data_IF_961277440998
#
_entry.id   IF_961277440998
#
_cell.length_a   1.000
_cell.length_b   1.000
_cell.length_c   1.000
_cell.angle_alpha   90.00
_cell.angle_beta   90.00
_cell.angle_gamma   90.00
#
_symmetry.space_group_name_H-M   'P 1'
#
loop_
_entity.id
_entity.type
_entity.pdbx_description
1 polymer ?
#
# COMPACT_ATOMS: atom_id res chain seq x y z
N UNK A 1 -4.24 13.20 16.48
CA UNK A 1 -3.70 12.94 17.95
C UNK A 1 -2.66 11.72 17.55
N UNK A 2 -2.79 10.35 16.81
CA UNK A 2 -1.73 9.44 16.55
C UNK A 2 -0.64 10.10 15.64
N UNK A 3 -1.21 11.23 14.54
CA UNK A 3 -0.13 11.47 13.47
C UNK A 3 0.54 11.95 13.86
N UNK A 4 0.31 13.43 15.20
CA UNK A 4 1.24 13.98 15.58
C UNK A 4 2.41 13.16 16.77
N UNK A 5 2.29 11.91 17.62
CA UNK A 5 3.06 11.44 18.05
C UNK A 5 3.76 10.83 17.14
N UNK A 6 3.30 10.45 15.99
CA UNK A 6 4.68 9.63 15.31
C UNK A 6 5.19 11.10 14.60
N UNK A 7 4.74 11.74 14.22
CA UNK A 7 5.67 12.46 13.82
C UNK A 7 6.74 13.40 15.04
N UNK A 8 6.65 13.52 16.01
CA UNK A 8 7.57 13.99 17.40
C UNK A 8 8.41 12.34 17.14
N UNK A 9 7.81 11.33 17.19
CA UNK A 9 8.87 10.04 17.87
C UNK A 9 10.16 10.04 15.71
N UNK A 10 9.52 10.47 14.97
CA UNK A 10 10.29 10.70 13.81
C UNK A 10 11.47 11.66 13.74
N UNK A 11 10.92 12.69 13.99
CA UNK A 11 11.83 13.81 14.20
C UNK A 11 12.88 13.44 15.21
N UNK A 12 12.41 13.36 16.39
CA UNK A 12 13.65 12.84 17.86
C UNK A 12 14.76 11.49 17.16
N UNK A 13 14.01 10.71 16.09
CA UNK A 13 14.82 9.28 16.07
C UNK A 13 15.82 9.84 14.57
N UNK A 14 15.21 10.81 13.81
CA UNK A 14 15.96 11.50 12.99
C UNK A 14 17.33 12.01 13.02
N UNK A 15 16.88 12.49 14.27
CA UNK A 15 17.82 13.81 14.39
C UNK A 15 19.58 12.83 15.56
N UNK A 16 18.71 11.53 16.03
CA UNK A 16 19.58 10.84 16.61
C UNK A 16 20.64 10.30 15.53
N UNK A 17 20.09 9.71 14.57
CA UNK A 17 20.22 8.86 12.92
C UNK A 17 21.02 9.69 12.49
N UNK A 18 20.68 11.16 12.48
CA UNK A 18 22.00 12.41 11.14
C UNK A 18 20.94 11.76 9.91
N UNK A 19 19.57 11.27 9.75
CA UNK A 19 18.44 11.61 8.46
C UNK A 19 18.15 12.56 8.06
N UNK A 20 16.92 12.81 7.19
CA UNK A 20 16.36 13.62 7.03
C UNK A 20 14.98 13.14 8.06
N UNK A 21 14.16 13.72 8.78
CA UNK A 21 12.71 13.38 9.30
C UNK A 21 11.77 13.09 7.84
N UNK A 22 12.10 13.54 7.06
CA UNK A 22 11.44 13.18 5.62
C UNK A 22 11.68 11.63 4.99
N UNK A 23 13.11 11.52 5.37
CA UNK A 23 13.55 10.07 4.48
C UNK A 23 13.06 8.75 5.56
N UNK A 24 13.03 9.52 6.85
CA UNK A 24 12.49 8.19 8.15
C UNK A 24 10.94 8.32 8.17
N UNK A 25 10.56 9.24 8.00
CA UNK A 25 9.13 9.09 7.74
C UNK A 25 8.73 8.23 6.23
N UNK A 26 9.32 8.39 4.93
CA UNK A 26 9.21 7.94 4.25
C UNK A 26 9.36 6.11 4.14
N UNK A 27 10.28 5.47 5.20
CA UNK A 27 10.53 4.29 5.60
C UNK A 27 9.47 3.56 6.41
N UNK A 28 9.05 4.78 7.95
CA UNK A 28 8.61 4.12 8.91
C UNK A 28 6.12 4.19 8.57
N UNK A 29 6.63 5.55 8.11
CA UNK A 29 5.10 5.62 8.04
C UNK A 29 4.30 4.24 6.80
N UNK A 30 4.72 4.30 6.00
CA UNK A 30 4.37 2.30 5.56
C UNK A 30 4.17 1.19 6.21
N UNK A 31 4.83 0.83 6.74
CA UNK A 31 5.03 0.04 7.98
C UNK A 31 3.68 0.72 8.87
N UNK A 32 4.08 1.74 9.63
CA UNK A 32 3.05 1.98 10.36
C UNK A 32 1.33 2.33 10.20
N UNK A 33 0.78 2.77 8.93
CA UNK A 33 -0.33 2.24 8.23
C UNK A 33 -0.71 1.30 8.27
N UNK A 34 0.00 0.20 8.25
CA UNK A 34 -0.17 -1.72 7.25
C UNK A 34 0.24 -2.33 8.85
N UNK A 35 0.13 -1.98 10.14
CA UNK A 35 0.37 -2.84 10.78
C UNK A 35 -1.14 -3.14 11.23
N UNK A 36 -1.81 -2.14 11.58
CA UNK A 36 -3.02 -2.43 12.29
C UNK A 36 -4.38 -3.64 12.01
N UNK A 37 -3.74 -3.47 10.13
CA UNK A 37 -4.19 -4.52 9.16
C UNK A 37 -4.15 -6.05 9.29
N UNK A 38 -2.37 -5.97 9.32
CA UNK A 38 -1.87 -6.85 9.57
C UNK A 38 -1.83 -7.53 10.93
N UNK A 39 -1.70 -7.56 12.08
CA UNK A 39 -2.39 -7.85 13.43
C UNK A 39 -3.81 -8.40 13.20
N UNK A 40 -4.70 -7.85 13.07
CA UNK A 40 -6.03 -8.19 12.49
C UNK A 40 -6.12 -9.73 11.88
N UNK A 41 -5.12 -9.85 10.32
CA UNK A 41 -4.86 -10.73 9.81
C UNK A 41 -4.30 -12.04 10.18
N UNK A 42 -3.24 -11.53 11.43
CA UNK A 42 -2.72 -12.86 12.30
C UNK A 42 -3.73 -13.25 12.85
N UNK A 43 -4.07 -12.10 13.89
CA UNK A 43 -5.13 -12.52 15.16
C UNK A 43 -6.25 -13.92 14.40
N UNK A 44 -6.76 -13.31 13.21
CA UNK A 44 -7.87 -14.47 12.44
C UNK A 44 -7.00 -15.59 11.84
N UNK A 45 -6.16 -15.82 11.49
CA UNK A 45 -5.00 -16.94 11.18
C UNK A 45 -4.77 -18.00 12.35
N UNK A 46 -4.55 -17.53 13.18
CA UNK A 46 -4.16 -18.07 14.66
C UNK A 46 -5.46 -18.55 14.98
N UNK A 47 -6.95 -18.02 14.88
CA UNK A 47 -8.43 -18.46 15.35
C UNK A 47 -8.94 -19.15 13.83
N UNK A 48 -7.84 -20.10 13.21
CA UNK A 48 -8.29 -20.85 12.15
C UNK A 48 -9.46 -19.92 11.10
N UNK A 49 -9.31 -18.67 11.14
CA UNK A 49 -10.45 -17.80 10.24
C UNK A 49 -10.14 -17.27 9.19
N UNK A 50 -9.00 -18.51 8.43
CA UNK A 50 -8.58 -17.50 6.67
C UNK A 50 -8.91 -16.61 6.08
N UNK A 51 -10.69 -17.41 5.73
CA UNK A 51 -11.00 -16.43 4.76
C UNK A 51 -11.57 -14.97 4.88
N UNK A 52 -11.51 -14.76 6.86
CA UNK A 52 -11.65 -13.30 6.98
C UNK A 52 -9.99 -12.81 7.29
N UNK A 53 -9.28 -13.29 7.61
CA UNK A 53 -7.58 -13.03 7.22
C UNK A 53 -7.97 -12.78 5.97
N UNK A 54 -7.86 -13.68 4.73
CA UNK A 54 -7.62 -13.16 3.28
C UNK A 54 -8.89 -12.21 2.93
N UNK A 55 -10.20 -11.77 3.71
CA UNK A 55 -10.73 -11.11 3.19
C UNK A 55 -10.09 -9.60 3.49
N UNK A 56 -10.03 -9.46 4.40
CA UNK A 56 -8.98 -8.10 5.24
C UNK A 56 -7.90 -7.84 4.22
N UNK A 57 -7.16 -8.66 4.42
CA UNK A 57 -5.75 -8.12 3.52
C UNK A 57 -6.12 -7.70 2.24
N UNK A 58 -6.97 -8.41 1.28
CA UNK A 58 -7.12 -8.51 -0.17
C UNK A 58 -8.78 -7.08 0.12
N UNK A 59 -8.99 -6.68 1.06
CA UNK A 59 -10.00 -5.64 0.83
C UNK A 59 -9.45 -4.57 1.22
N UNK A 60 -8.07 -4.50 2.11
CA UNK A 60 -7.04 -3.11 2.12
C UNK A 60 -6.61 -2.60 1.17
N UNK A 61 -5.82 -3.91 0.35
CA UNK A 61 -5.23 -3.84 -0.82
C UNK A 61 -5.70 -3.78 -2.07
N UNK A 62 -6.98 -3.98 -2.25
CA UNK A 62 -8.00 -3.28 -3.53
C UNK A 62 -8.53 -1.63 -2.92
N UNK A 63 -8.32 -1.76 -1.78
CA UNK A 63 -9.19 0.29 -1.45
C UNK A 63 -8.23 1.13 -1.45
N UNK A 64 -6.37 0.77 -0.85
CA UNK A 64 -5.70 1.46 -0.85
C UNK A 64 -5.30 1.67 -2.52
N UNK A 65 -5.58 0.73 -2.89
CA UNK A 65 -4.75 0.69 -4.32
C UNK A 65 -5.35 1.42 -5.91
N UNK A 66 -6.69 1.43 -5.33
CA UNK A 66 -7.71 2.03 -6.00
C UNK A 66 -8.40 3.10 -5.83
N UNK A 67 -9.07 2.88 -4.74
CA UNK A 67 -9.90 3.83 -3.96
C UNK A 67 -9.35 5.50 -3.81
N UNK A 68 -8.03 5.28 -2.70
CA UNK A 68 -7.53 6.42 -2.66
C UNK A 68 -6.88 6.96 -3.59
N UNK A 69 -5.93 6.56 -4.42
CA UNK A 69 -5.56 7.21 -5.82
C UNK A 69 -6.89 7.81 -6.47
N UNK A 70 -8.12 7.17 -7.16
CA UNK A 70 -8.71 7.24 -7.88
C UNK A 70 -9.42 9.07 -7.08
N UNK A 71 -9.44 8.45 -6.26
CA UNK A 71 -10.08 10.10 -5.12
C UNK A 71 -9.27 11.08 -5.26
N UNK A 72 -7.64 10.79 -4.95
CA UNK A 72 -7.00 12.42 -5.18
C UNK A 72 -6.97 12.65 -6.41
N UNK A 73 -6.71 11.75 -7.51
CA UNK A 73 -6.68 12.11 -9.79
C UNK A 73 -8.55 12.95 -9.32
N UNK A 74 -9.73 11.82 -8.65
CA UNK A 74 -10.78 12.71 -9.34
C UNK A 74 -11.01 14.26 -8.27
N UNK A 75 -10.23 14.78 -7.62
CA UNK A 75 -10.20 15.84 -6.18
C UNK A 75 -9.30 16.51 -6.32
N UNK A 76 -7.94 16.23 -7.53
CA UNK A 76 -7.11 17.35 -7.43
C UNK A 76 -6.76 17.72 -8.78
N UNK A 77 -6.58 18.96 -9.17
CA UNK A 77 -6.47 19.62 -10.49
C UNK A 77 -4.88 18.46 -10.54
N UNK A 78 -4.57 17.61 -11.82
CA UNK A 78 -3.34 16.91 -12.27
C UNK A 78 -3.36 17.39 -13.57
N UNK A 79 -2.13 17.12 -14.03
CA UNK A 79 -1.29 16.95 -15.38
C UNK A 79 -1.11 15.82 -16.00
N UNK A 80 -1.42 15.65 -17.26
CA UNK A 80 -1.05 14.62 -18.08
C UNK A 80 -0.12 14.20 -18.54
N UNK A 81 0.83 14.24 -18.25
CA UNK A 81 2.36 14.11 -18.47
C UNK A 81 3.05 13.01 -18.78
N UNK A 82 3.89 12.80 -19.38
CA UNK A 82 4.60 11.44 -20.06
C UNK A 82 5.15 10.65 -19.13
N UNK A 83 5.73 10.92 -18.05
CA UNK A 83 5.97 9.75 -16.79
C UNK A 83 4.46 9.27 -16.61
N UNK A 84 3.60 10.48 -16.46
CA UNK A 84 1.80 9.54 -15.68
C UNK A 84 1.40 8.46 -17.12
N UNK A 85 1.47 8.97 -18.17
CA UNK A 85 0.89 7.84 -19.32
C UNK A 85 1.90 6.83 -19.43
N UNK A 86 3.42 6.95 -19.24
CA UNK A 86 4.35 6.23 -19.10
C UNK A 86 3.73 4.85 -18.27
N UNK A 87 3.56 5.56 -16.93
CA UNK A 87 3.48 4.72 -15.97
C UNK A 87 1.75 4.00 -16.09
N UNK A 88 0.71 4.56 -16.69
CA UNK A 88 -0.53 3.80 -16.64
C UNK A 88 -0.27 2.87 -18.40
N UNK A 89 0.57 3.04 -19.28
CA UNK A 89 1.08 1.95 -20.42
C UNK A 89 1.57 0.80 -19.51
N UNK A 90 3.18 1.56 -18.57
CA UNK A 90 3.63 -0.11 -18.41
C UNK A 90 2.36 -0.68 -16.92
N UNK A 91 1.41 -0.41 -16.69
CA UNK A 91 0.76 -0.79 -15.60
C UNK A 91 -0.38 -1.97 -16.12
N UNK A 92 -0.85 -1.57 -17.44
CA UNK A 92 -1.86 -2.15 -18.30
C UNK A 92 -1.49 -2.82 -18.92
N UNK A 93 0.17 -2.68 -19.42
CA UNK A 93 0.94 -4.04 -19.92
C UNK A 93 1.08 -5.62 -19.14
N UNK A 94 1.86 -4.92 -17.44
CA UNK A 94 2.21 -5.90 -16.43
C UNK A 94 0.87 -6.40 -16.31
N UNK A 95 -0.36 -5.73 -15.98
CA UNK A 95 -1.61 -6.57 -15.72
C UNK A 95 -2.22 -6.90 -17.01
N UNK A 96 -1.93 -7.13 -18.20
CA UNK A 96 -2.61 -7.97 -19.18
C UNK A 96 -1.33 -8.94 -19.25
N UNK A 97 0.27 -8.52 -19.24
CA UNK A 97 0.67 -9.94 -18.95
C UNK A 97 0.37 -10.98 -17.86
N UNK A 98 -0.07 -10.73 -16.78
CA UNK A 98 -0.44 -11.14 -15.90
C UNK A 98 -1.44 -12.16 -15.70
N UNK A 99 -2.14 -11.38 -16.39
CA UNK A 99 -3.58 -12.06 -16.78
C UNK A 99 -3.96 -13.03 -17.68
N UNK A 100 -2.64 -12.94 -18.87
CA UNK A 100 -2.12 -13.71 -20.37
C UNK A 100 -1.94 -15.19 -19.00
N UNK A 101 -0.27 -14.91 -18.33
CA UNK A 101 0.05 -15.90 -18.05
C UNK A 101 -0.52 -16.68 -17.15
N UNK A 102 -1.74 -16.05 -15.80
CA UNK A 102 -2.51 -16.83 -15.31
C UNK A 102 -3.71 -17.67 -15.83
N UNK A 103 -3.80 -17.45 -17.02
CA UNK A 103 -4.86 -18.75 -17.53
C UNK A 103 -3.93 -19.69 -18.43
N UNK A 104 -2.18 -19.49 -18.90
CA UNK A 104 -2.21 -20.41 -19.58
C UNK A 104 -0.83 -21.55 -18.53
N UNK A 105 -0.78 -21.25 -17.45
CA UNK A 105 0.04 -21.74 -16.29
C UNK A 105 -1.00 -21.59 -15.45
N UNK A 106 -2.40 -22.52 -15.32
CA UNK A 106 -3.46 -22.33 -14.44
C UNK A 106 -2.30 -22.51 -12.81
N UNK A 107 -2.39 -21.83 -11.90
CA UNK A 107 -2.10 -22.11 -10.27
C UNK A 107 -2.69 -22.73 -9.70
N UNK A 108 -1.47 -24.16 -9.40
CA UNK A 108 -2.31 -25.23 -8.49
C UNK A 108 -2.63 -24.42 -7.42
N UNK A 109 -4.27 -24.16 -7.24
CA UNK A 109 -4.89 -24.05 -6.18
C UNK A 109 -4.60 -25.39 -5.20
#
# INVERSE_FOLDING_TARGET
>A
MLTILIQLGVDGVAGLLGISALLLSLLIIPIATELPEKVNSILWIRREKDTLAFGNITGAMVFQGNLLPATGIALTPWQARIEVLSGVLVTLAAAGWLRLHSRANGLPV
#
